data_IF_732704464505
#
_entry.id   IF_732704464505
#
_cell.length_a   1.000
_cell.length_b   1.000
_cell.length_c   1.000
_cell.angle_alpha   90.00
_cell.angle_beta   90.00
_cell.angle_gamma   90.00
#
_symmetry.space_group_name_H-M   'P 1'
#
loop_
_entity.id
_entity.type
_entity.pdbx_description
1 polymer ?
#
# COMPACT_ATOMS: atom_id res chain seq x y z
N UNK A 1 -0.48 -8.93 20.58
CA UNK A 1 -1.26 -9.95 19.94
C UNK A 1 -0.67 -9.19 18.69
N UNK A 2 -0.04 -10.48 17.48
CA UNK A 2 0.72 -9.96 16.52
C UNK A 2 -0.59 -10.07 15.44
N UNK A 3 -1.13 -8.90 14.94
CA UNK A 3 -2.48 -8.87 13.89
C UNK A 3 -1.70 -8.54 12.88
N UNK A 4 -2.39 -9.79 12.11
CA UNK A 4 -2.42 -9.54 10.08
C UNK A 4 -2.42 -8.28 10.03
N UNK A 5 -2.34 -7.47 8.46
CA UNK A 5 -2.93 -6.56 8.03
C UNK A 5 -4.56 -6.64 7.75
N UNK A 6 -5.22 -6.67 8.99
CA UNK A 6 -6.84 -6.39 8.85
C UNK A 6 -7.03 -5.44 7.91
N UNK A 7 -6.72 -4.67 7.30
CA UNK A 7 -7.49 -3.64 6.49
C UNK A 7 -6.43 -2.69 5.50
N UNK A 8 -6.45 -2.62 4.49
CA UNK A 8 -6.68 -2.04 3.12
C UNK A 8 -5.54 -0.81 3.69
N UNK A 9 -5.87 -0.14 4.74
CA UNK A 9 -4.81 0.94 5.08
C UNK A 9 -3.18 0.34 5.83
N UNK A 10 -3.33 -0.61 6.41
CA UNK A 10 -2.00 -1.06 6.97
C UNK A 10 -1.03 -2.03 5.74
N UNK A 11 -2.05 -2.25 4.64
CA UNK A 11 -1.66 -2.81 3.55
C UNK A 11 -0.56 -1.96 3.14
N UNK A 12 -1.30 -0.81 2.62
CA UNK A 12 -0.71 0.59 1.47
C UNK A 12 0.03 0.87 2.20
N UNK A 13 0.54 1.47 4.02
CA UNK A 13 1.47 2.00 4.36
C UNK A 13 2.41 1.15 4.44
N UNK A 14 2.70 -0.57 4.99
CA UNK A 14 3.20 -1.30 4.99
C UNK A 14 4.36 -1.73 3.26
N UNK A 15 3.59 -1.49 2.70
CA UNK A 15 4.02 -1.42 1.11
C UNK A 15 4.72 -0.46 0.68
N UNK A 16 4.50 1.01 1.18
CA UNK A 16 4.80 2.57 1.10
C UNK A 16 6.23 2.05 1.93
N UNK A 17 5.94 1.85 3.13
CA UNK A 17 7.61 1.62 3.82
C UNK A 17 8.12 0.47 3.57
N UNK A 18 7.89 -0.46 3.18
CA UNK A 18 9.13 -1.26 2.42
C UNK A 18 9.38 -1.27 1.07
N UNK A 19 9.16 -0.49 0.21
CA UNK A 19 9.71 0.79 -1.19
C UNK A 19 10.04 1.80 -0.68
N UNK A 20 10.24 2.35 0.38
CA UNK A 20 10.74 3.18 0.75
C UNK A 20 10.16 4.57 0.35
N UNK A 21 9.01 4.91 -0.04
CA UNK A 21 8.45 5.35 -0.99
C UNK A 21 7.80 7.07 0.34
N UNK A 22 7.38 8.00 -0.31
CA UNK A 22 6.54 8.72 0.07
C UNK A 22 5.33 8.67 -0.05
N UNK A 23 3.90 9.16 0.77
CA UNK A 23 2.71 9.15 0.04
C UNK A 23 2.50 9.78 -1.06
N UNK A 24 3.12 10.78 -1.68
CA UNK A 24 3.37 11.59 -2.88
C UNK A 24 3.81 10.67 -4.04
N UNK A 25 4.89 9.82 -3.55
CA UNK A 25 5.78 9.24 -4.64
C UNK A 25 4.84 7.96 -4.45
N UNK A 26 3.74 7.45 -3.85
CA UNK A 26 2.96 6.07 -3.91
C UNK A 26 1.91 6.39 -4.73
N UNK A 27 1.46 7.36 -4.67
CA UNK A 27 -0.08 8.41 -5.40
C UNK A 27 0.52 8.56 -6.42
N UNK A 28 1.79 9.44 -7.17
CA UNK A 28 2.35 9.06 -8.20
C UNK A 28 2.49 7.37 -9.21
N UNK A 29 2.91 6.67 -8.44
CA UNK A 29 3.02 5.47 -9.16
C UNK A 29 1.34 4.75 -9.37
N UNK A 30 0.78 5.13 -8.48
CA UNK A 30 -0.55 4.95 -8.78
C UNK A 30 -1.93 5.17 -9.66
N UNK A 31 -1.02 6.46 -9.54
CA UNK A 31 -2.03 7.72 -10.70
C UNK A 31 -3.25 7.78 -9.95
N UNK A 32 -3.05 8.44 -8.65
CA UNK A 32 -4.04 9.16 -7.93
C UNK A 32 -3.10 10.21 -7.34
N UNK A 33 -4.23 11.24 -6.44
CA UNK A 33 -4.06 12.53 -5.67
C UNK A 33 -3.02 11.87 -4.53
N UNK A 34 -2.06 12.67 -4.10
CA UNK A 34 -1.61 12.80 -2.76
C UNK A 34 -2.90 12.32 -1.14
N UNK A 35 -4.27 13.15 -1.57
CA UNK A 35 -5.16 13.11 -1.19
C UNK A 35 -5.88 11.62 -0.51
N UNK A 36 -5.86 11.26 -2.13
CA UNK A 36 -6.41 9.55 -1.92
C UNK A 36 -5.71 8.85 -1.21
N UNK A 37 -4.58 8.94 -1.14
CA UNK A 37 -3.25 7.83 -0.46
C UNK A 37 -3.54 8.27 1.06
N UNK A 38 -3.31 10.01 1.60
CA UNK A 38 -3.80 9.82 2.30
C UNK A 38 -4.98 9.18 3.43
N UNK A 39 -6.38 9.46 2.89
CA UNK A 39 -7.40 8.74 2.94
C UNK A 39 -7.46 7.42 2.93
N UNK A 40 -6.80 6.73 2.10
CA UNK A 40 -6.63 5.50 2.50
C UNK A 40 -5.82 4.84 4.02
N UNK A 41 -4.70 5.86 4.12
CA UNK A 41 -3.43 5.24 5.03
C UNK A 41 -3.95 6.17 6.71
N UNK A 42 -4.94 7.24 6.45
CA UNK A 42 -6.23 8.35 7.92
C UNK A 42 -7.29 7.18 7.99
N UNK A 43 -8.02 7.43 6.69
CA UNK A 43 -9.62 7.58 7.13
C UNK A 43 -9.69 5.62 6.32
N UNK A 44 -11.02 5.35 7.56
CA UNK A 44 -11.75 4.10 7.44
C UNK A 44 -12.54 3.74 5.77
N UNK A 45 -12.11 4.88 5.06
CA UNK A 45 -12.52 4.83 3.97
C UNK A 45 -12.34 4.21 2.78
N UNK A 46 -13.30 2.83 2.16
CA UNK A 46 -12.86 2.00 1.64
C UNK A 46 -12.73 2.45 -0.01
N UNK A 47 -11.66 2.27 -0.19
CA UNK A 47 -11.38 2.53 -1.48
C UNK A 47 -12.38 1.68 -2.80
N UNK A 48 -12.61 2.41 -3.99
CA UNK A 48 -13.42 1.86 -4.99
C UNK A 48 -12.81 1.00 -5.64
N UNK A 49 -13.85 -0.07 -6.17
CA UNK A 49 -12.97 -1.69 -6.84
C UNK A 49 -11.56 -1.23 -7.71
N UNK A 50 -12.52 0.01 -8.38
CA UNK A 50 -10.52 0.48 -9.62
C UNK A 50 -9.13 0.88 -8.84
N UNK A 51 -9.66 1.31 -7.78
CA UNK A 51 -8.66 1.90 -6.85
C UNK A 51 -7.90 0.52 -6.29
N UNK A 52 -8.50 0.21 -5.69
CA UNK A 52 -7.95 -1.59 -5.54
C UNK A 52 -7.33 -1.91 -6.38
N UNK A 53 -8.05 -2.80 -7.05
CA UNK A 53 -7.21 -3.00 -8.29
C UNK A 53 -5.99 -2.01 -8.85
N UNK A 54 -5.73 -1.50 -9.07
CA UNK A 54 -4.65 -0.23 -9.33
C UNK A 54 -3.05 -0.63 -8.44
N UNK A 55 -3.57 -0.79 -6.94
CA UNK A 55 -2.95 -1.31 -5.77
C UNK A 55 -2.18 -2.70 -5.85
N UNK A 56 -3.26 -3.96 -6.29
CA UNK A 56 -3.10 -4.81 -6.07
C UNK A 56 -2.28 -4.92 -7.82
N UNK A 57 -2.34 -4.46 -8.68
CA UNK A 57 -1.53 -4.27 -9.76
C UNK A 57 -0.09 -4.11 -9.71
N UNK A 58 0.04 -2.66 -8.91
CA UNK A 58 1.24 -2.34 -8.64
C UNK A 58 2.11 -2.77 -7.31
N UNK A 59 1.06 -3.74 -6.35
CA UNK A 59 2.07 -5.04 -5.51
C UNK A 59 2.50 -5.73 -6.63
N UNK A 60 1.90 -6.26 -7.63
CA UNK A 60 2.39 -7.37 -8.42
C UNK A 60 3.15 -6.93 -9.10
N UNK A 61 3.52 -6.09 -9.65
CA UNK A 61 4.48 -5.43 -10.45
C UNK A 61 5.69 -4.78 -9.59
N UNK A 62 5.74 -4.66 -8.41
CA UNK A 62 7.25 -4.17 -7.60
C UNK A 62 7.70 -5.66 -6.91
N UNK A 63 6.67 -6.80 -6.71
CA UNK A 63 6.99 -7.71 -6.59
C UNK A 63 8.05 -8.85 -7.46
N UNK A 64 7.07 -8.43 -8.71
CA UNK A 64 8.17 -8.85 -9.76
C UNK A 64 9.58 -8.23 -10.60
N UNK A 65 9.39 -7.08 -9.50
CA UNK A 65 10.72 -6.34 -9.95
C UNK A 65 12.03 -7.03 -8.29
N UNK A 66 11.15 -7.90 -7.52
CA UNK A 66 11.91 -8.28 -6.33
C UNK A 66 12.43 -6.88 -5.55
N UNK A 67 11.06 -5.39 -5.47
CA UNK A 67 11.34 -5.02 -4.60
C UNK A 67 10.30 -4.60 -3.74
N UNK A 68 9.56 -5.55 -3.57
CA UNK A 68 8.22 -6.09 -2.80
C UNK A 68 8.27 -6.86 -2.39
N UNK A 69 8.44 -7.41 -0.84
CA UNK A 69 8.32 -8.40 -0.47
C UNK A 69 7.11 -8.95 0.22
N UNK A 70 6.08 -9.70 -0.45
CA UNK A 70 4.58 -10.11 0.14
C UNK A 70 4.97 -11.23 1.24
N UNK A 71 5.62 -12.27 1.22
CA UNK A 71 5.94 -13.05 2.58
C UNK A 71 6.50 -12.58 3.97
N UNK A 72 7.04 -11.57 4.46
CA UNK A 72 7.34 -10.91 5.48
C UNK A 72 6.49 -10.47 6.59
N UNK A 73 6.38 -11.57 7.46
CA UNK A 73 5.68 -11.42 8.71
C UNK A 73 6.64 -9.96 9.64
N UNK A 74 7.43 -9.29 8.72
CA UNK A 74 8.71 -8.52 9.66
C UNK A 74 8.17 -7.08 9.71
N UNK A 75 6.92 -6.68 10.18
CA UNK A 75 6.45 -5.46 10.03
C UNK A 75 5.93 -5.22 11.80
N UNK A 76 7.57 -5.13 11.94
CA UNK A 76 7.73 -4.33 13.76
C UNK A 76 7.49 -5.21 14.71
N UNK A 77 7.86 -4.67 15.83
CA UNK A 77 7.74 -3.19 16.47
C UNK A 77 9.04 -2.44 16.27
#
# INVERSE_FOLDING_TARGET
MAKAPENFAETVKGVRQQLGLSQEELAHELGVSFSTINRWENSKTVPFKLARRQFEAFCKRMAGQGKLNLDNKDMQP
#
